data_IF_431999649845
#
_entry.id   IF_431999649845
#
_cell.length_a   1.000
_cell.length_b   1.000
_cell.length_c   1.000
_cell.angle_alpha   90.00
_cell.angle_beta   90.00
_cell.angle_gamma   90.00
#
_symmetry.space_group_name_H-M   'P 1'
#
loop_
_entity.id
_entity.type
_entity.pdbx_description
1 polymer ?
#
# COMPACT_ATOMS: atom_id res chain seq x y z
N UNK A 1 -56.06 -10.84 -25.43
CA UNK A 1 -55.78 -12.20 -24.92
C UNK A 1 -55.41 -13.60 -25.80
N UNK A 2 -56.13 -12.92 -27.32
CA UNK A 2 -55.85 -13.42 -28.20
C UNK A 2 -53.70 -13.21 -28.98
N UNK A 3 -53.78 -11.64 -28.52
CA UNK A 3 -52.57 -10.64 -29.29
C UNK A 3 -51.42 -11.58 -28.17
N UNK A 4 -51.10 -12.55 -27.86
CA UNK A 4 -49.71 -12.59 -27.18
C UNK A 4 -49.40 -13.95 -27.32
N UNK A 5 -50.36 -14.87 -28.26
CA UNK A 5 -49.88 -16.31 -28.66
C UNK A 5 -48.82 -16.61 -29.39
N UNK A 6 -48.19 -15.84 -30.26
CA UNK A 6 -46.69 -15.38 -30.91
C UNK A 6 -45.41 -15.13 -30.37
N UNK A 7 -45.59 -14.65 -29.19
CA UNK A 7 -44.46 -14.29 -28.50
C UNK A 7 -43.45 -15.48 -27.80
N UNK A 8 -42.59 -16.21 -28.52
CA UNK A 8 -41.61 -17.48 -28.20
C UNK A 8 -40.57 -17.58 -26.70
N UNK A 9 -40.90 -15.78 -26.52
CA UNK A 9 -39.79 -15.60 -25.63
C UNK A 9 -39.83 -13.74 -25.27
N UNK A 10 -40.41 -14.03 -23.92
CA UNK A 10 -40.12 -12.73 -23.24
C UNK A 10 -38.72 -12.55 -22.70
N UNK A 11 -38.10 -11.74 -22.74
CA UNK A 11 -36.05 -11.87 -21.65
C UNK A 11 -36.64 -10.42 -21.03
N UNK A 12 -36.90 -10.55 -19.29
CA UNK A 12 -37.20 -9.37 -19.00
C UNK A 12 -35.45 -9.50 -18.13
N UNK A 13 -34.95 -8.52 -18.80
CA UNK A 13 -33.52 -8.31 -18.01
C UNK A 13 -34.01 -7.20 -16.53
N UNK A 14 -34.09 -8.12 -15.99
CA UNK A 14 -33.83 -7.11 -14.38
C UNK A 14 -32.72 -6.06 -14.03
N UNK A 15 -32.44 -5.40 -14.83
CA UNK A 15 -31.66 -4.23 -14.19
C UNK A 15 -31.48 -2.61 -13.77
N UNK A 16 -31.26 -2.71 -13.03
CA UNK A 16 -31.30 -0.84 -11.75
C UNK A 16 -32.17 -0.07 -13.11
N UNK A 17 -32.86 0.60 -13.12
CA UNK A 17 -33.95 1.04 -14.09
C UNK A 17 -33.10 2.54 -14.32
N UNK A 18 -31.99 2.88 -13.06
CA UNK A 18 -30.88 4.03 -13.31
C UNK A 18 -29.71 3.86 -14.64
N UNK A 19 -29.90 2.78 -14.53
CA UNK A 19 -28.32 2.68 -15.70
C UNK A 19 -29.44 2.07 -16.81
N UNK A 20 -30.53 2.06 -16.94
CA UNK A 20 -30.81 2.03 -18.56
C UNK A 20 -32.04 3.24 -18.84
N UNK A 21 -31.61 4.85 -18.22
CA UNK A 21 -31.95 5.56 -18.70
C UNK A 21 -30.88 6.40 -19.31
N UNK A 22 -30.79 7.73 -20.12
CA UNK A 22 -29.80 8.43 -20.23
C UNK A 22 -29.79 8.86 -19.31
N UNK A 23 -30.72 9.88 -18.97
CA UNK A 23 -30.21 11.01 -17.55
C UNK A 23 -29.14 9.69 -16.41
N UNK A 24 -29.70 8.88 -16.34
CA UNK A 24 -29.07 7.97 -15.06
C UNK A 24 -27.30 7.62 -15.95
N UNK A 25 -27.47 7.35 -16.97
CA UNK A 25 -26.02 7.06 -17.55
C UNK A 25 -25.12 8.25 -17.67
N UNK A 26 -25.74 9.43 -18.06
CA UNK A 26 -25.08 10.59 -17.85
C UNK A 26 -24.69 11.01 -16.74
N UNK A 27 -25.53 10.87 -15.79
CA UNK A 27 -25.31 10.69 -14.60
C UNK A 27 -24.14 9.96 -13.44
N UNK A 28 -23.78 8.74 -14.02
CA UNK A 28 -23.01 7.87 -13.65
C UNK A 28 -21.95 8.41 -14.34
N UNK A 29 -21.41 8.68 -15.35
CA UNK A 29 -20.76 9.43 -16.70
C UNK A 29 -20.05 10.14 -15.79
N UNK A 30 -20.73 11.19 -15.55
CA UNK A 30 -20.24 12.92 -14.64
C UNK A 30 -19.05 11.83 -13.69
N UNK A 31 -20.10 11.16 -12.91
CA UNK A 31 -18.84 10.46 -11.30
C UNK A 31 -17.77 10.32 -11.90
N UNK A 32 -18.07 9.35 -13.06
CA UNK A 32 -16.83 8.16 -13.61
C UNK A 32 -15.89 8.82 -13.92
N UNK A 33 -16.15 10.36 -14.34
CA UNK A 33 -15.17 11.34 -15.29
C UNK A 33 -14.53 11.93 -14.13
N UNK A 34 -15.05 12.44 -13.32
CA UNK A 34 -15.01 13.17 -12.20
C UNK A 34 -13.82 12.15 -11.28
N UNK A 35 -14.43 11.23 -11.23
CA UNK A 35 -13.06 10.11 -10.77
C UNK A 35 -11.78 9.65 -11.12
N UNK A 36 -12.14 10.17 -12.57
CA UNK A 36 -10.76 9.81 -13.66
C UNK A 36 -10.96 8.18 -14.46
N UNK A 37 -11.90 7.47 -13.93
CA UNK A 37 -12.36 6.21 -14.31
C UNK A 37 -12.52 5.68 -15.99
N UNK A 38 -12.89 7.32 -16.33
CA UNK A 38 -13.62 7.17 -18.30
C UNK A 38 -12.65 8.41 -18.16
N UNK A 39 -12.28 8.49 -19.79
CA UNK A 39 -11.63 9.59 -20.56
C UNK A 39 -12.88 10.58 -20.71
N UNK A 40 -12.54 11.67 -21.50
CA UNK A 40 -13.76 12.62 -22.21
C UNK A 40 -14.14 12.11 -23.38
N UNK A 41 -13.27 10.96 -24.07
CA UNK A 41 -14.23 10.37 -25.30
C UNK A 41 -15.16 9.71 -25.12
N UNK A 42 -14.73 8.47 -24.12
CA UNK A 42 -15.45 7.52 -23.82
C UNK A 42 -16.72 8.39 -22.89
N UNK A 43 -16.91 9.37 -22.29
CA UNK A 43 -17.54 10.32 -21.43
C UNK A 43 -18.87 10.75 -23.14
N UNK A 44 -17.95 11.20 -24.32
CA UNK A 44 -18.74 11.78 -25.09
C UNK A 44 -19.56 10.65 -25.73
N UNK A 45 -18.82 9.14 -26.12
CA UNK A 45 -19.21 8.29 -26.71
C UNK A 45 -20.68 7.76 -25.73
N UNK A 46 -20.57 7.69 -24.28
CA UNK A 46 -22.04 7.77 -23.63
C UNK A 46 -23.10 9.12 -23.48
N UNK A 47 -22.50 10.04 -23.73
CA UNK A 47 -23.66 10.90 -24.39
C UNK A 47 -24.19 10.84 -25.69
N UNK A 48 -23.81 10.32 -26.71
CA UNK A 48 -23.84 9.90 -27.90
C UNK A 48 -24.95 8.63 -28.40
N UNK A 49 -24.42 7.61 -27.69
CA UNK A 49 -24.79 6.41 -28.13
C UNK A 49 -25.94 6.04 -26.47
N UNK A 50 -25.28 6.39 -25.43
CA UNK A 50 -25.85 5.85 -24.57
C UNK A 50 -25.78 5.26 -24.07
N UNK A 51 -24.36 4.24 -24.13
CA UNK A 51 -23.85 3.06 -23.71
C UNK A 51 -22.25 3.47 -23.01
N UNK A 52 -22.89 3.21 -21.84
CA UNK A 52 -22.05 3.10 -20.69
C UNK A 52 -20.76 2.29 -20.93
N UNK A 53 -21.16 0.96 -21.14
CA UNK A 53 -20.81 -0.51 -21.05
C UNK A 53 -19.19 -0.05 -21.51
N UNK A 54 -18.80 0.34 -22.63
CA UNK A 54 -17.86 0.54 -23.37
C UNK A 54 -16.48 1.68 -22.79
N UNK A 55 -17.63 2.03 -21.83
CA UNK A 55 -16.15 3.41 -20.99
C UNK A 55 -15.69 2.39 -19.93
N UNK A 56 -16.37 1.42 -19.57
CA UNK A 56 -16.04 0.55 -18.62
C UNK A 56 -15.48 -0.83 -18.87
N UNK A 57 -15.80 -1.41 -19.82
CA UNK A 57 -15.44 -2.84 -20.31
C UNK A 57 -14.00 -3.00 -19.54
N UNK A 58 -12.97 -1.94 -20.08
CA UNK A 58 -11.76 -2.38 -19.65
C UNK A 58 -11.55 -3.03 -18.07
N UNK A 59 -11.98 -1.99 -17.13
CA UNK A 59 -11.98 -1.94 -15.24
C UNK A 59 -12.40 -3.57 -15.35
N UNK A 60 -14.05 -3.61 -15.70
CA UNK A 60 -14.49 -5.08 -15.43
C UNK A 60 -13.65 -6.04 -16.00
N UNK A 61 -13.49 -5.90 -17.22
CA UNK A 61 -12.38 -7.45 -17.55
C UNK A 61 -10.91 -7.39 -16.74
N UNK A 62 -10.12 -6.56 -15.93
CA UNK A 62 -9.80 -6.03 -15.03
C UNK A 62 -10.16 -7.57 -13.97
N UNK A 63 -11.40 -6.57 -13.13
CA UNK A 63 -11.98 -7.46 -12.42
C UNK A 63 -11.97 -8.58 -12.46
N UNK A 64 -12.74 -9.10 -14.03
CA UNK A 64 -13.18 -10.72 -13.99
C UNK A 64 -12.13 -11.53 -13.87
N UNK A 65 -10.70 -11.05 -14.43
CA UNK A 65 -9.51 -11.52 -14.40
C UNK A 65 -9.13 -12.18 -13.26
N UNK A 66 -8.84 -10.95 -12.00
CA UNK A 66 -8.51 -10.94 -10.82
C UNK A 66 -9.54 -12.21 -10.50
N UNK A 67 -10.63 -12.21 -10.46
CA UNK A 67 -11.89 -13.35 -9.69
C UNK A 67 -11.33 -14.38 -10.41
N UNK A 68 -11.07 -14.96 -11.73
CA UNK A 68 -10.90 -16.28 -12.30
C UNK A 68 -9.74 -16.43 -11.78
N UNK A 69 -8.56 -15.81 -11.55
CA UNK A 69 -7.39 -15.84 -10.80
C UNK A 69 -7.43 -16.71 -9.71
N UNK A 70 -8.28 -15.61 -8.73
CA UNK A 70 -8.70 -15.61 -7.14
C UNK A 70 -9.47 -17.77 -7.35
N UNK A 71 -10.45 -17.70 -8.14
CA UNK A 71 -10.80 -19.35 -8.21
C UNK A 71 -10.18 -20.63 -8.83
N UNK A 72 -8.97 -20.19 -9.82
CA UNK A 72 -7.76 -21.22 -10.59
C UNK A 72 -6.87 -21.00 -9.20
N UNK A 73 -6.71 -20.24 -8.12
CA UNK A 73 -5.58 -20.24 -7.15
C UNK A 73 -5.70 -21.26 -5.93
N UNK A 74 -7.53 -21.12 -5.77
CA UNK A 74 -8.20 -21.64 -4.94
C UNK A 74 -8.65 -23.23 -4.97
N UNK A 75 -8.40 -23.38 -6.66
CA UNK A 75 -8.49 -24.82 -7.13
C UNK A 75 -6.55 -25.59 -7.01
N UNK A 76 -6.04 -24.77 -6.71
CA UNK A 76 -4.45 -24.83 -6.51
C UNK A 76 -3.82 -24.85 -8.14
N UNK A 77 -4.16 -23.91 -8.84
CA UNK A 77 -3.62 -24.13 -10.37
C UNK A 77 -3.34 -22.65 -9.90
N UNK A 78 -1.60 -22.52 -10.72
CA UNK A 78 -0.38 -21.42 -11.21
C UNK A 78 -0.94 -20.82 -11.91
N UNK A 79 -1.33 -19.49 -11.96
CA UNK A 79 -1.44 -18.63 -12.62
C UNK A 79 -0.40 -17.87 -13.17
N UNK A 80 0.22 -17.56 -14.30
CA UNK A 80 1.13 -16.30 -14.71
C UNK A 80 0.98 -14.91 -14.20
N UNK A 81 1.91 -14.33 -13.72
CA UNK A 81 1.62 -12.91 -13.89
C UNK A 81 2.03 -11.90 -14.64
N UNK A 82 1.20 -11.46 -15.54
CA UNK A 82 2.14 -10.54 -16.84
C UNK A 82 2.21 -8.80 -16.17
N UNK A 83 3.05 -8.65 -16.71
CA UNK A 83 3.87 -7.26 -17.20
C UNK A 83 2.93 -5.84 -16.89
N UNK A 84 1.70 -5.96 -17.83
CA UNK A 84 0.69 -5.42 -17.98
C UNK A 84 -0.49 -5.30 -16.92
N UNK A 85 -0.22 -6.35 -16.08
CA UNK A 85 -1.02 -6.28 -14.63
C UNK A 85 -1.76 -5.46 -14.23
N UNK A 86 -3.04 -5.10 -13.75
CA UNK A 86 -3.08 -3.84 -12.56
C UNK A 86 -2.64 -4.33 -11.18
N UNK A 87 -1.26 -4.30 -11.19
CA UNK A 87 -0.19 -5.07 -10.02
C UNK A 87 -1.07 -5.31 -8.35
N UNK A 88 -1.24 -3.73 -8.39
CA UNK A 88 -1.65 -3.00 -7.09
C UNK A 88 -3.49 -3.71 -6.85
N UNK A 89 -4.39 -3.44 -7.95
CA UNK A 89 -5.72 -4.35 -7.60
C UNK A 89 -5.42 -5.80 -7.35
N UNK A 90 -4.39 -6.24 -7.90
CA UNK A 90 -4.29 -8.06 -7.73
C UNK A 90 -3.88 -7.95 -6.41
N UNK A 91 -2.57 -7.84 -6.03
CA UNK A 91 -2.58 -7.41 -4.56
C UNK A 91 -3.90 -7.20 -3.88
N UNK A 92 -4.19 -6.29 -3.64
CA UNK A 92 -5.61 -6.31 -2.86
C UNK A 92 -6.47 -7.23 -2.61
N UNK A 93 -7.17 -7.82 -3.98
CA UNK A 93 -7.99 -8.92 -4.27
C UNK A 93 -7.58 -10.05 -3.61
N UNK A 94 -6.53 -10.51 -3.74
CA UNK A 94 -5.87 -11.98 -3.44
C UNK A 94 -5.60 -12.07 -2.09
N UNK A 95 -5.77 -10.60 -1.83
CA UNK A 95 -5.32 -10.98 -0.17
C UNK A 95 -6.80 -11.25 0.67
N UNK A 96 -7.58 -11.23 0.04
CA UNK A 96 -9.12 -11.70 0.08
C UNK A 96 -9.47 -13.00 0.62
N UNK A 97 -8.15 -13.91 -0.24
CA UNK A 97 -8.35 -15.34 -0.38
C UNK A 97 -7.74 -15.76 1.39
N UNK A 98 -6.90 -14.75 1.96
CA UNK A 98 -6.05 -15.37 2.90
C UNK A 98 -6.30 -14.72 3.86
N UNK A 99 -7.49 -13.75 3.85
CA UNK A 99 -8.15 -12.82 4.86
C UNK A 99 -9.35 -13.64 5.44
N UNK A 100 -9.61 -14.88 4.93
CA UNK A 100 -10.55 -15.88 5.19
C UNK A 100 -9.99 -16.99 6.35
N UNK A 101 -10.27 -17.14 7.30
CA UNK A 101 -10.02 -18.08 8.12
C UNK A 101 -9.91 -19.39 7.78
N UNK A 102 -10.96 -19.66 7.15
CA UNK A 102 -10.70 -21.25 6.47
C UNK A 102 -9.73 -21.20 5.80
N UNK A 103 -9.23 -20.67 4.71
CA UNK A 103 -8.33 -20.42 3.97
C UNK A 103 -7.04 -20.81 4.25
N UNK A 104 -6.62 -20.07 5.24
CA UNK A 104 -5.70 -19.72 6.27
C UNK A 104 -4.97 -21.28 6.93
N UNK A 105 -5.96 -21.86 7.46
CA UNK A 105 -5.29 -22.98 7.78
C UNK A 105 -4.88 -24.40 6.19
N UNK A 106 -4.99 -23.86 5.46
CA UNK A 106 -4.34 -24.26 4.18
C UNK A 106 -2.89 -24.10 3.90
N UNK A 107 -1.93 -24.68 4.23
CA UNK A 107 -0.44 -23.62 4.04
C UNK A 107 -0.54 -24.25 2.47
N UNK A 108 -1.19 -24.87 1.90
CA UNK A 108 -0.33 -25.06 0.19
C UNK A 108 -0.91 -23.90 -0.12
N UNK A 109 -2.25 -23.53 -0.49
CA UNK A 109 -3.01 -22.25 -0.35
C UNK A 109 -2.59 -21.10 -0.02
N UNK A 110 -2.25 -20.94 1.21
CA UNK A 110 -1.49 -19.80 1.71
C UNK A 110 -0.11 -19.68 0.73
N UNK A 111 1.00 -20.73 0.45
CA UNK A 111 1.75 -20.58 0.20
C UNK A 111 1.60 -20.02 -1.42
N UNK A 112 0.73 -20.56 -2.10
CA UNK A 112 0.46 -20.50 -3.74
C UNK A 112 -0.08 -19.15 -3.61
N UNK A 113 -0.35 -18.31 -2.77
CA UNK A 113 -1.45 -17.16 -2.90
C UNK A 113 -0.25 -16.13 -2.50
N UNK A 114 0.57 -16.78 -1.63
CA UNK A 114 1.69 -15.44 -1.17
C UNK A 114 2.75 -14.99 -2.37
N UNK A 115 3.05 -16.46 -3.09
CA UNK A 115 3.92 -16.48 -4.08
C UNK A 115 3.67 -15.97 -5.25
N UNK A 116 2.28 -15.58 -5.66
CA UNK A 116 1.33 -15.25 -6.54
C UNK A 116 1.25 -13.80 -6.26
N UNK A 117 0.94 -13.03 -5.02
CA UNK A 117 1.33 -11.77 -4.63
C UNK A 117 2.93 -11.37 -4.74
N UNK A 118 3.68 -12.44 -4.58
CA UNK A 118 5.23 -11.68 -4.81
C UNK A 118 5.49 -11.61 -5.79
N UNK A 119 5.22 -12.38 -7.34
CA UNK A 119 5.38 -12.05 -8.71
C UNK A 119 4.91 -10.78 -9.01
N UNK A 120 3.47 -10.37 -8.43
CA UNK A 120 3.00 -8.79 -8.58
C UNK A 120 3.95 -8.37 -8.30
N UNK A 121 4.65 -8.33 -7.14
CA UNK A 121 5.70 -7.33 -6.04
C UNK A 121 7.05 -7.07 -7.03
N UNK A 122 7.43 -8.19 -7.50
CA UNK A 122 8.89 -8.19 -8.40
C UNK A 122 8.39 -7.79 -9.60
N UNK A 123 7.34 -7.59 -10.27
CA UNK A 123 6.92 -6.80 -11.54
C UNK A 123 6.72 -5.37 -11.26
N UNK A 124 6.63 -4.69 -9.84
CA UNK A 124 6.31 -3.77 -9.75
C UNK A 124 7.88 -3.04 -9.25
N UNK A 125 8.72 -3.59 -9.35
CA UNK A 125 10.22 -3.56 -8.25
C UNK A 125 11.26 -3.72 -10.10
N UNK A 126 11.11 -4.83 -10.74
CA UNK A 126 11.82 -5.13 -12.04
C UNK A 126 11.33 -4.60 -13.43
N UNK A 127 10.16 -4.01 -13.55
CA UNK A 127 9.26 -4.05 -14.73
C UNK A 127 10.13 -2.85 -15.59
N UNK A 128 10.17 -2.26 -16.64
CA UNK A 128 11.03 -1.38 -17.42
C UNK A 128 9.73 -0.01 -16.59
N UNK A 129 10.88 0.88 -15.78
CA UNK A 129 10.08 1.85 -15.35
C UNK A 129 9.46 3.38 -15.97
N UNK A 130 9.58 2.76 -17.45
CA UNK A 130 9.06 3.80 -18.52
C UNK A 130 7.60 3.18 -18.85
N UNK A 131 7.32 1.65 -19.10
CA UNK A 131 6.24 0.76 -19.10
C UNK A 131 5.49 1.01 -17.53
N UNK A 132 6.12 1.18 -16.79
CA UNK A 132 5.53 1.70 -15.55
C UNK A 132 4.88 2.96 -15.67
N UNK A 133 5.46 3.95 -15.97
CA UNK A 133 4.67 4.79 -15.83
C UNK A 133 3.84 5.57 -16.92
N UNK A 134 3.85 4.84 -18.05
CA UNK A 134 2.37 4.54 -19.18
C UNK A 134 1.44 3.91 -18.49
N UNK A 135 1.68 3.13 -17.49
CA UNK A 135 0.45 2.51 -17.46
C UNK A 135 -0.27 3.55 -16.04
N UNK A 136 0.53 4.24 -15.36
CA UNK A 136 0.15 5.00 -14.21
C UNK A 136 0.53 4.00 -13.06
N UNK A 137 1.82 3.30 -13.23
CA UNK A 137 2.06 2.64 -11.61
C UNK A 137 3.06 3.21 -11.32
N UNK A 138 3.28 3.17 -9.96
CA UNK A 138 4.62 3.41 -9.20
C UNK A 138 5.16 2.24 -8.88
N UNK A 139 6.66 2.30 -9.17
CA UNK A 139 7.80 1.20 -9.11
C UNK A 139 7.58 1.41 -7.60
N UNK A 140 7.93 0.32 -6.70
CA UNK A 140 8.40 0.23 -5.87
C UNK A 140 10.01 0.27 -5.36
N UNK A 141 10.43 1.10 -5.80
CA UNK A 141 12.00 1.05 -5.28
C UNK A 141 12.32 0.35 -3.71
N UNK A 142 13.83 -0.57 -4.24
CA UNK A 142 14.17 -1.07 -2.92
C UNK A 142 15.03 -0.43 -2.15
N UNK A 143 14.94 -0.67 -1.01
CA UNK A 143 14.85 0.35 0.34
C UNK A 143 16.26 0.04 -0.04
N UNK A 144 16.87 1.73 -0.45
CA UNK A 144 18.27 1.80 -0.25
C UNK A 144 19.32 1.05 1.13
N UNK A 145 20.17 0.60 1.01
CA UNK A 145 20.85 0.18 2.01
C UNK A 145 21.23 1.22 2.91
N UNK A 146 21.49 1.36 4.35
CA UNK A 146 21.43 2.30 4.70
C UNK A 146 23.14 2.60 4.49
N UNK A 147 23.31 3.88 4.09
CA UNK A 147 24.51 4.56 2.98
C UNK A 147 25.57 4.67 4.53
N UNK A 148 26.43 4.08 4.60
CA UNK A 148 27.59 4.11 5.59
C UNK A 148 28.31 5.03 5.45
N UNK A 149 28.25 5.68 6.59
CA UNK A 149 28.80 7.01 7.19
C UNK A 149 30.06 6.67 6.19
N UNK A 150 30.49 7.93 5.70
CA UNK A 150 31.87 7.35 5.19
C UNK A 150 33.02 7.48 6.32
N UNK A 151 33.93 7.05 6.20
CA UNK A 151 35.16 7.16 7.55
C UNK A 151 35.55 8.41 7.95
N UNK A 152 35.46 8.94 8.78
CA UNK A 152 36.18 10.28 8.67
C UNK A 152 37.55 10.39 8.77
N UNK A 153 37.82 10.54 8.00
CA UNK A 153 39.33 10.74 7.46
C UNK A 153 40.27 11.36 8.88
N UNK A 154 40.66 10.78 9.36
CA UNK A 154 41.29 10.93 11.03
C UNK A 154 42.52 12.11 10.57
N UNK A 155 42.41 13.12 10.61
CA UNK A 155 43.37 13.99 11.21
C UNK A 155 44.63 13.76 12.14
N UNK A 156 45.66 13.40 12.17
CA UNK A 156 46.52 13.10 13.27
C UNK A 156 46.82 14.39 13.74
N UNK A 157 45.91 15.25 14.46
CA UNK A 157 46.05 16.42 15.93
C UNK A 157 46.11 15.44 17.20
N UNK A 158 47.32 15.20 17.68
CA UNK A 158 47.87 14.96 19.00
C UNK A 158 47.07 14.72 20.12
N UNK A 159 47.11 13.56 20.54
CA UNK A 159 46.15 12.82 21.85
C UNK A 159 46.25 13.74 22.93
N UNK A 160 45.63 14.84 23.75
CA UNK A 160 46.20 15.43 25.03
C UNK A 160 46.56 14.55 25.83
N UNK A 161 47.26 14.84 26.89
CA UNK A 161 47.93 14.02 28.12
C UNK A 161 46.84 14.28 28.81
N UNK A 162 46.21 12.86 29.58
CA UNK A 162 45.36 13.08 30.69
C UNK A 162 45.40 13.95 31.85
N UNK A 163 47.10 14.35 32.14
CA UNK A 163 47.46 14.54 33.03
C UNK A 163 46.89 16.30 33.65
N UNK A 164 45.92 16.99 32.55
CA UNK A 164 45.41 18.52 32.94
C UNK A 164 44.57 18.84 32.66
N UNK A 165 43.30 18.49 32.94
CA UNK A 165 42.09 18.50 32.55
C UNK A 165 41.75 18.95 34.18
N UNK A 166 40.98 20.85 34.27
CA UNK A 166 40.56 21.49 35.07
C UNK A 166 39.10 20.80 35.49
N UNK A 167 38.93 20.97 36.70
CA UNK A 167 37.40 20.21 37.32
C UNK A 167 36.23 20.95 36.59
N UNK A 168 35.43 20.08 36.01
CA UNK A 168 34.46 20.48 35.19
C UNK A 168 33.65 21.81 35.16
N UNK A 169 33.57 22.14 36.85
CA UNK A 169 32.84 23.31 37.09
C UNK A 169 33.38 24.42 36.10
N UNK A 170 34.57 24.47 35.73
CA UNK A 170 34.89 25.78 35.29
C UNK A 170 34.95 25.06 33.27
N UNK A 171 34.26 23.86 32.89
CA UNK A 171 33.92 23.97 31.58
C UNK A 171 32.48 24.68 30.99
N UNK A 172 31.78 24.03 32.46
CA UNK A 172 30.31 25.07 31.89
C UNK A 172 30.32 26.22 31.99
N UNK A 173 31.11 27.05 32.76
CA UNK A 173 31.16 28.45 32.62
C UNK A 173 31.77 29.42 31.46
N UNK A 174 32.40 28.77 30.78
CA UNK A 174 32.80 29.36 29.59
C UNK A 174 32.38 29.11 27.75
N UNK A 175 31.39 28.22 27.93
CA UNK A 175 30.60 27.77 27.19
C UNK A 175 29.99 28.54 26.48
N UNK A 176 28.81 28.83 27.87
CA UNK A 176 27.66 29.71 27.23
C UNK A 176 26.33 29.04 26.64
N UNK A 177 26.53 27.32 26.89
CA UNK A 177 25.57 26.74 26.93
C UNK A 177 24.12 26.31 27.91
N UNK A 178 23.07 27.76 27.40
CA UNK A 178 21.84 27.62 28.12
C UNK A 178 21.39 26.12 27.51
N UNK A 179 21.20 25.37 27.95
CA UNK A 179 20.16 24.10 27.89
C UNK A 179 18.35 24.76 27.99
N UNK A 180 18.56 24.53 26.58
CA UNK A 180 16.78 24.67 26.55
C UNK A 180 16.17 23.06 26.24
N UNK A 181 15.48 23.14 27.49
CA UNK A 181 14.35 21.91 28.16
C UNK A 181 13.72 21.85 26.76
N UNK A 182 13.52 20.85 25.68
CA UNK A 182 11.92 20.73 25.04
C UNK A 182 10.87 20.74 26.34
N UNK A 183 9.94 21.51 26.24
CA UNK A 183 8.58 21.35 26.78
C UNK A 183 7.76 19.98 25.78
N UNK A 184 8.28 19.09 26.64
CA UNK A 184 7.35 18.10 26.50
C UNK A 184 6.62 17.94 27.76
N UNK A 185 5.25 17.88 27.46
CA UNK A 185 4.30 17.79 28.22
C UNK A 185 4.00 15.99 28.80
N UNK A 186 4.21 15.76 29.92
CA UNK A 186 4.70 14.20 30.19
C UNK A 186 3.19 13.84 30.92
N UNK A 187 2.49 12.91 30.81
CA UNK A 187 1.47 12.67 31.92
C UNK A 187 1.84 12.48 32.68
N UNK A 188 0.80 12.87 34.18
CA UNK A 188 1.18 12.91 35.29
C UNK A 188 1.67 11.67 35.64
N UNK A 189 1.20 10.83 35.39
CA UNK A 189 1.07 9.24 36.03
C UNK A 189 2.74 8.77 35.81
N UNK A 190 3.82 9.35 35.23
CA UNK A 190 4.87 9.30 35.39
C UNK A 190 6.12 10.06 36.14
N UNK A 191 5.64 11.16 36.75
CA UNK A 191 6.11 12.41 37.65
C UNK A 191 7.33 11.62 38.39
N UNK A 192 6.73 10.58 39.20
CA UNK A 192 7.77 9.68 40.31
C UNK A 192 8.55 8.36 39.67
N UNK A 193 8.47 8.58 38.54
CA UNK A 193 9.68 7.54 37.51
C UNK A 193 10.79 7.72 38.03
N UNK A 194 11.70 7.07 38.29
CA UNK A 194 13.21 7.69 38.67
C UNK A 194 13.79 7.35 37.29
N UNK A 195 14.11 8.85 36.63
CA UNK A 195 14.91 9.55 35.54
C UNK A 195 16.70 8.98 35.47
N UNK A 196 17.13 7.38 36.08
CA UNK A 196 18.92 6.97 36.40
C UNK A 196 18.63 5.68 36.01
N UNK A 197 19.40 5.27 35.12
CA UNK A 197 20.37 4.27 34.91
C UNK A 197 21.00 3.52 36.07
N UNK A 198 21.23 4.33 36.67
CA UNK A 198 22.53 4.23 37.99
C UNK A 198 21.65 3.48 39.14
N UNK A 199 20.06 3.83 39.27
CA UNK A 199 19.63 2.81 40.29
C UNK A 199 19.22 0.94 40.05
N UNK A 200 19.11 0.84 38.75
CA UNK A 200 18.94 -0.31 37.81
C UNK A 200 19.78 -1.06 38.46
N UNK A 201 21.01 -1.00 38.46
CA UNK A 201 22.51 -1.48 38.46
C UNK A 201 22.52 -1.75 39.26
N UNK A 202 22.26 -1.46 40.85
CA UNK A 202 22.17 -1.65 42.06
C UNK A 202 21.58 -2.90 42.25
N UNK A 203 20.20 -3.28 41.83
CA UNK A 203 19.05 -4.20 42.01
C UNK A 203 19.81 -5.53 40.81
N UNK A 204 20.48 -5.92 40.25
CA UNK A 204 20.93 -7.07 39.43
C UNK A 204 22.28 -7.33 40.02
N UNK A 205 23.08 -7.00 40.51
CA UNK A 205 24.12 -7.74 41.79
C UNK A 205 23.54 -8.21 42.84
N UNK A 206 22.87 -8.98 43.21
CA UNK A 206 22.49 -9.14 44.29
C UNK A 206 23.75 -9.29 45.56
N UNK A 207 23.31 -7.98 46.17
CA UNK A 207 24.17 -9.03 47.39
C UNK A 207 23.19 -7.92 48.70
N UNK A 208 22.17 -8.88 49.79
CA UNK A 208 21.72 -8.66 50.73
C UNK A 208 20.46 -7.04 50.57
#
# INVERSE_FOLDING_TARGET
GEDLKEINRVVVNSGNPLTKSIAGRTQMADNLLQYGEITSSQYMNVIMTGNLDTATDGAIYQEFAIKNENEALMMGEQVPVFVLDEHYDHIKEHRTLISDPGMRKDPQLVQMVLEHINQHIEQLKTADPQLLMVLEMQPIAPAQPPQGQPPAEGNPAAAPNPAEMPPVDQAVAQTGAELQAPNAHMPEEFSDAPVTSAQNQAKITGNE
#
